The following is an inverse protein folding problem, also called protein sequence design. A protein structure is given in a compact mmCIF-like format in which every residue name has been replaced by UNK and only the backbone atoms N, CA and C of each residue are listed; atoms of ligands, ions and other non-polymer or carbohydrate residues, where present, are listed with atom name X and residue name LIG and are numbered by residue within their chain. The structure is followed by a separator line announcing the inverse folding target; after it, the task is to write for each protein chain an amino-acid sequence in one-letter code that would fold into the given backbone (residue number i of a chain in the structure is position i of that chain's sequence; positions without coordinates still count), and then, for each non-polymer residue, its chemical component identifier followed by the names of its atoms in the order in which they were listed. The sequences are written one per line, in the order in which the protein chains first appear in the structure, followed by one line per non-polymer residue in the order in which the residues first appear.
data_IF_935701277309
#
_entry.id   IF_935701277309
#
_cell.length_a   1.000
_cell.length_b   1.000
_cell.length_c   1.000
_cell.angle_alpha   90.00
_cell.angle_beta   90.00
_cell.angle_gamma   90.00
#
_symmetry.space_group_name_H-M   'P 1'
#
loop_
_entity.id
_entity.type
_entity.pdbx_description
1 polymer ?
#
# COMPACT_ATOMS: atom_id res chain seq x y z
N UNK A 1 5.26 -7.64 -20.04
CA UNK A 1 3.94 -8.34 -19.43
C UNK A 1 3.59 -7.64 -18.22
N UNK A 2 5.09 -8.08 -17.12
CA UNK A 2 4.88 -7.52 -16.09
C UNK A 2 4.33 -5.75 -15.45
N UNK A 3 5.26 -4.99 -16.54
CA UNK A 3 4.75 -4.04 -16.36
C UNK A 3 3.42 -3.46 -16.63
N UNK A 4 3.01 -4.13 -17.47
CA UNK A 4 1.55 -3.63 -17.82
C UNK A 4 0.61 -4.05 -16.46
N UNK A 5 0.75 -5.47 -16.04
CA UNK A 5 0.26 -5.86 -14.80
C UNK A 5 0.46 -4.77 -13.26
N UNK A 6 1.40 -4.56 -13.21
CA UNK A 6 1.88 -3.56 -12.16
C UNK A 6 0.94 -2.46 -12.80
N UNK A 7 1.37 -1.84 -13.69
CA UNK A 7 0.28 -0.77 -13.86
C UNK A 7 -0.97 -0.74 -13.89
N UNK A 8 -1.67 -1.62 -14.64
CA UNK A 8 -3.12 -1.62 -13.89
C UNK A 8 -3.91 -2.04 -12.93
N UNK A 9 -2.46 -2.38 -12.21
CA UNK A 9 -3.03 -2.73 -10.19
C UNK A 9 -2.75 -1.54 -10.03
N UNK A 10 -1.79 -0.41 -10.41
CA UNK A 10 -1.60 0.87 -9.85
C UNK A 10 -3.19 1.89 -9.81
N UNK A 11 -3.43 1.68 -11.20
CA UNK A 11 -4.78 2.07 -11.91
C UNK A 11 -5.91 2.31 -10.91
N UNK A 12 -6.23 0.96 -9.89
CA UNK A 12 -7.30 0.61 -9.55
C UNK A 12 -6.94 1.48 -8.59
N UNK A 13 -5.80 2.00 -7.33
CA UNK A 13 -5.85 2.98 -6.41
C UNK A 13 -6.66 4.44 -7.03
N UNK A 14 -5.76 4.91 -8.12
CA UNK A 14 -5.98 5.88 -8.43
C UNK A 14 -7.98 6.10 -8.42
N UNK A 15 -8.44 5.13 -9.50
CA UNK A 15 -10.10 4.93 -9.76
C UNK A 15 -10.68 5.41 -8.40
N UNK A 16 -10.22 3.95 -7.28
CA UNK A 16 -10.91 3.68 -5.84
C UNK A 16 -10.56 5.32 -5.41
N UNK A 17 -9.61 5.91 -5.12
CA UNK A 17 -9.22 7.33 -4.26
C UNK A 17 -10.82 8.40 -5.10
N UNK A 18 -10.99 8.06 -6.39
CA UNK A 18 -11.51 9.32 -6.57
C UNK A 18 -12.76 9.17 -6.08
N UNK A 19 -13.19 7.33 -6.62
CA UNK A 19 -14.71 7.05 -5.79
C UNK A 19 -14.84 7.63 -4.22
N UNK A 20 -13.70 7.41 -3.59
CA UNK A 20 -13.73 7.95 -2.16
C UNK A 20 -14.30 9.08 -1.80
N UNK A 21 -13.29 10.05 -2.74
CA UNK A 21 -13.62 11.59 -2.94
C UNK A 21 -15.24 12.08 -3.09
N UNK A 22 -15.37 10.96 -3.92
CA UNK A 22 -16.62 11.38 -4.68
C UNK A 22 -17.67 10.85 -3.37
N UNK A 23 -18.30 9.81 -2.54
CA UNK A 23 -18.79 9.37 -2.10
C UNK A 23 -18.49 10.01 -0.56
N UNK A 24 -17.28 10.66 -0.81
CA UNK A 24 -17.16 11.49 1.11
C UNK A 24 -16.75 12.55 0.39
N UNK A 25 -17.35 14.07 -0.28
CA UNK A 25 -17.11 14.87 -1.00
C UNK A 25 -16.04 15.80 -0.01
N UNK A 26 -14.84 15.46 -0.68
CA UNK A 26 -13.62 16.41 0.04
C UNK A 26 -13.07 16.73 -1.49
N UNK A 27 -12.67 18.43 -0.97
CA UNK A 27 -11.35 18.79 -1.99
C UNK A 27 -10.01 18.56 -2.14
N UNK A 28 -9.25 17.78 -3.21
CA UNK A 28 -7.90 17.70 -3.29
C UNK A 28 -7.33 18.66 -2.44
N UNK A 29 -7.13 19.67 -1.96
CA UNK A 29 -6.59 20.38 -1.17
C UNK A 29 -6.81 20.19 0.20
N UNK A 30 -8.07 20.12 0.38
CA UNK A 30 -8.74 19.52 1.85
C UNK A 30 -7.98 17.93 2.37
N UNK A 31 -8.11 17.34 1.57
CA UNK A 31 -7.51 15.95 1.57
C UNK A 31 -5.94 16.17 1.67
N UNK A 32 -5.21 16.76 1.26
CA UNK A 32 -3.98 17.19 1.06
C UNK A 32 -3.36 17.43 2.55
N UNK A 33 -4.74 18.42 3.27
CA UNK A 33 -4.18 19.04 4.55
C UNK A 33 -4.48 18.15 5.51
N UNK A 34 -5.12 17.16 5.36
CA UNK A 34 -5.43 15.84 6.37
C UNK A 34 -3.99 14.92 6.27
N UNK A 35 -3.76 14.91 4.95
CA UNK A 35 -2.60 13.76 4.52
C UNK A 35 -1.49 14.03 5.06
N UNK A 36 -0.84 15.59 4.77
CA UNK A 36 0.15 15.90 5.15
C UNK A 36 1.08 16.08 3.78
N UNK A 37 0.47 16.42 2.64
CA UNK A 37 0.97 16.40 1.46
C UNK A 37 0.55 17.76 0.42
N UNK A 38 0.64 18.22 -0.36
CA UNK A 38 -0.31 19.27 -1.11
C UNK A 38 -1.45 18.63 -2.42
N UNK A 39 -2.23 19.69 -2.75
CA UNK A 39 -3.45 19.43 -3.27
C UNK A 39 -2.81 18.52 -4.48
N UNK A 40 -1.63 19.39 -5.44
CA UNK A 40 -1.47 18.80 -6.51
C UNK A 40 -0.60 17.32 -6.09
N UNK A 41 -0.29 17.04 -5.18
CA UNK A 41 0.05 15.18 -4.90
C UNK A 41 -1.36 14.56 -5.08
N UNK A 42 -2.32 14.89 -4.46
CA UNK A 42 -3.21 14.31 -4.08
C UNK A 42 -4.72 14.51 -5.73
N UNK A 43 -4.14 15.28 -6.63
CA UNK A 43 -4.73 15.19 -7.55
C UNK A 43 -3.98 14.26 -8.64
N UNK A 44 -2.53 13.94 -8.52
CA UNK A 44 -1.74 13.39 -9.15
C UNK A 44 -2.33 11.45 -9.03
N UNK A 45 -2.63 11.92 -7.64
CA UNK A 45 -2.97 10.07 -7.26
C UNK A 45 -4.21 10.30 -7.64
N UNK A 46 -5.58 11.08 -8.48
CA UNK A 46 -6.89 10.67 -8.69
C UNK A 46 -6.31 10.36 -10.62
N UNK A 47 -5.34 10.30 -10.76
CA UNK A 47 -5.52 10.61 -12.41
C UNK A 47 -3.99 9.78 -13.14
N UNK A 48 -3.24 9.62 -12.46
CA UNK A 48 -1.66 8.93 -12.93
C UNK A 48 -1.23 7.68 -12.05
N UNK A 49 -1.03 7.07 -12.94
CA UNK A 49 -0.16 5.47 -12.58
C UNK A 49 0.64 5.69 -10.84
N UNK A 50 0.14 6.16 -10.37
CA UNK A 50 1.28 6.69 -8.82
C UNK A 50 1.37 5.28 -8.22
N UNK A 51 2.91 5.58 -7.60
CA UNK A 51 3.40 4.30 -7.01
C UNK A 51 3.56 5.57 -5.81
N UNK A 52 2.04 5.28 -4.76
CA UNK A 52 2.56 6.00 -3.60
C UNK A 52 3.17 5.49 -2.65
N UNK A 53 4.08 6.08 -1.64
CA UNK A 53 4.22 5.13 -0.43
C UNK A 53 3.47 5.11 0.54
N UNK A 54 3.92 3.87 1.26
CA UNK A 54 2.75 3.05 2.15
C UNK A 54 2.55 3.98 3.21
N UNK A 55 3.04 4.69 3.85
CA UNK A 55 2.56 5.85 4.99
C UNK A 55 1.33 6.72 4.14
N UNK A 56 1.70 6.96 3.47
CA UNK A 56 0.49 7.76 3.03
C UNK A 56 -1.26 7.23 2.21
N UNK A 57 -0.22 5.85 1.85
CA UNK A 57 -1.36 4.84 2.04
C UNK A 57 -2.54 4.60 3.25
N UNK A 58 -1.43 4.05 4.25
CA UNK A 58 -2.68 4.11 5.38
C UNK A 58 -3.11 5.59 6.43
N UNK A 59 -2.29 6.81 5.67
CA UNK A 59 -3.27 7.60 6.22
C UNK A 59 -4.30 7.96 5.84
N UNK A 60 -4.76 7.37 4.37
CA UNK A 60 -6.02 7.77 3.48
C UNK A 60 -7.07 6.54 3.69
N UNK A 61 -6.17 5.20 4.12
CA UNK A 61 -7.56 4.53 4.72
C UNK A 61 -7.64 4.57 6.09
N UNK A 62 -7.00 5.19 6.95
CA UNK A 62 -7.66 5.83 8.12
C UNK A 62 -8.23 6.56 7.82
N UNK A 63 -8.58 7.99 6.90
CA UNK A 63 -9.51 8.99 6.36
C UNK A 63 -10.72 8.50 5.98
N UNK A 64 -10.66 7.75 5.14
CA UNK A 64 -11.90 6.74 4.56
C UNK A 64 -12.22 5.79 5.25
N UNK A 65 -11.49 5.25 6.70
CA UNK A 65 -12.40 4.39 7.07
C UNK A 65 -12.44 3.17 6.90
N UNK A 66 -11.45 2.70 5.64
CA UNK A 66 -11.30 1.53 4.94
C UNK A 66 -9.73 0.31 5.47
N UNK A 67 -9.75 -0.37 4.20
CA UNK A 67 -8.99 -1.05 4.16
C UNK A 67 -8.15 -0.42 3.41
N UNK A 68 -6.58 -0.79 3.21
CA UNK A 68 -5.54 -0.53 2.53
C UNK A 68 -5.85 -1.66 1.00
N UNK A 69 -6.54 -2.73 1.66
CA UNK A 69 -6.86 -3.76 0.48
C UNK A 69 -7.94 -3.35 -0.36
N UNK A 70 -8.95 -2.64 0.19
CA UNK A 70 -10.30 -2.01 -0.39
C UNK A 70 -9.82 -0.68 -1.39
N UNK A 71 -8.66 0.01 -0.69
CA UNK A 71 -8.60 1.60 -1.19
C UNK A 71 -7.77 1.12 -2.33
N UNK A 72 -6.56 0.42 -2.84
CA UNK A 72 -6.27 -0.51 -4.06
C UNK A 72 -6.53 -1.15 -4.99
N UNK A 73 -7.65 -1.34 -4.50
CA UNK A 73 -8.64 -2.22 -5.54
C UNK A 73 -8.16 -4.09 -5.39
N UNK A 74 -7.69 -4.17 -4.59
CA UNK A 74 -7.33 -5.78 -3.96
C UNK A 74 -8.58 -6.48 -3.53
N UNK A 75 -9.77 -5.53 -3.13
CA UNK A 75 -10.60 -5.98 -2.26
C UNK A 75 -12.04 -5.24 -2.71
N UNK A 76 -13.06 -5.84 -2.95
CA UNK A 76 -14.15 -4.74 -3.03
C UNK A 76 -14.99 -4.57 -1.71
N UNK A 77 -14.11 -5.18 -1.01
CA UNK A 77 -15.28 -5.59 0.48
C UNK A 77 -14.20 -4.06 1.48
N UNK A 78 -15.15 -3.03 1.79
CA UNK A 78 -15.21 -2.24 3.10
C UNK A 78 -14.73 -3.54 4.46
N UNK A 79 -13.53 -3.23 4.86
CA UNK A 79 -13.22 -3.91 6.02
C UNK A 79 -13.52 -3.45 6.92
N UNK A 80 -14.67 -3.72 7.87
CA UNK A 80 -15.00 -3.30 9.14
C UNK A 80 -13.97 -3.36 9.95
N UNK A 81 -12.73 -3.06 10.55
CA UNK A 81 -12.53 -3.71 11.64
C UNK A 81 -11.47 -1.92 11.87
N UNK A 82 -11.21 -2.05 13.47
CA UNK A 82 -10.31 -0.89 13.97
C UNK A 82 -8.92 -1.31 13.62
N UNK A 83 -8.13 -0.28 13.21
CA UNK A 83 -6.76 -0.34 12.94
C UNK A 83 -5.95 -0.52 14.05
N UNK A 84 -4.72 -1.40 13.75
CA UNK A 84 -3.76 -1.46 15.28
C UNK A 84 -2.88 -0.54 15.12
N UNK A 85 -2.07 0.37 15.85
CA UNK A 85 -0.91 0.66 15.74
C UNK A 85 -0.07 -0.45 14.93
N UNK A 86 0.51 0.23 13.84
CA UNK A 86 1.23 -0.95 12.86
C UNK A 86 2.86 -0.65 13.48
N UNK A 87 4.05 -1.52 13.60
CA UNK A 87 5.15 -1.81 13.43
C UNK A 87 5.86 -1.33 12.64
N UNK A 88 7.22 -0.94 12.55
CA UNK A 88 8.13 -0.70 11.38
C UNK A 88 7.51 -1.59 10.06
N UNK A 89 7.62 -1.27 9.11
CA UNK A 89 7.63 -2.36 7.36
C UNK A 89 8.13 -3.42 7.77
N UNK A 90 9.62 -2.98 8.31
CA UNK A 90 10.87 -3.80 7.90
C UNK A 90 10.63 -5.02 8.79
N UNK A 91 10.45 -4.91 10.20
CA UNK A 91 10.30 -5.36 11.39
C UNK A 91 9.18 -6.33 11.04
N UNK A 92 8.13 -5.74 10.52
CA UNK A 92 6.83 -6.66 10.41
C UNK A 92 6.74 -7.65 9.32
N UNK A 93 7.59 -7.50 8.01
CA UNK A 93 7.63 -8.04 6.80
C UNK A 93 8.89 -9.17 7.53
N UNK A 94 9.85 -9.02 8.17
CA UNK A 94 10.73 -10.42 8.55
C UNK A 94 9.97 -11.14 9.97
N UNK A 95 9.13 -10.42 10.66
CA UNK A 95 8.00 -11.49 11.30
C UNK A 95 6.78 -12.31 10.12
N UNK A 96 6.59 -11.89 9.47
CA UNK A 96 5.75 -12.36 8.34
C UNK A 96 6.59 -13.60 7.91
N UNK A 97 7.48 -13.67 7.12
CA UNK A 97 8.34 -14.13 6.45
C UNK A 97 9.25 -15.85 7.30
N UNK A 98 9.44 -15.56 8.57
CA UNK A 98 9.50 -16.01 9.62
C UNK A 98 8.28 -17.05 10.07
N UNK A 99 7.02 -16.36 10.39
CA UNK A 99 5.63 -17.48 10.34
C UNK A 99 5.01 -18.02 9.32
N UNK A 100 5.78 -17.74 8.55
CA UNK A 100 5.61 -18.51 7.11
C UNK A 100 6.95 -19.76 5.98
N UNK A 101 7.52 -19.24 6.94
CA UNK A 101 9.11 -20.23 6.68
C UNK A 101 9.25 -20.24 5.81
N UNK A 102 9.58 -18.80 4.99
CA UNK A 102 10.01 -18.11 4.03
C UNK A 102 11.51 -17.32 4.11
N UNK A 103 12.44 -17.88 3.35
CA UNK A 103 13.60 -17.12 3.47
C UNK A 103 13.43 -15.89 2.51
N UNK A 104 14.57 -14.51 2.85
CA UNK A 104 14.54 -13.84 2.29
C UNK A 104 15.27 -13.71 0.22
N UNK A 105 16.34 -15.12 0.61
CA UNK A 105 16.37 -15.27 -0.91
C UNK A 105 15.20 -16.03 -1.71
N UNK A 106 13.84 -16.42 -1.31
CA UNK A 106 13.52 -16.86 -1.81
C UNK A 106 11.90 -16.00 -3.06
N UNK A 107 11.92 -14.55 -1.70
CA UNK A 107 11.92 -13.29 -2.00
C UNK A 107 12.39 -12.82 -3.35
N UNK A 108 13.56 -12.68 -3.08
CA UNK A 108 15.01 -12.11 -4.69
C UNK A 108 14.51 -13.42 -5.91
N UNK A 109 14.37 -14.34 -5.23
CA UNK A 109 14.62 -15.44 -6.92
C UNK A 109 12.99 -15.43 -7.28
N UNK A 110 12.22 -15.27 -6.33
CA UNK A 110 10.78 -15.00 -6.92
C UNK A 110 9.80 -13.93 -7.19
N UNK A 111 10.61 -12.86 -6.56
CA UNK A 111 9.52 -11.74 -6.99
C UNK A 111 10.57 -10.36 -7.58
N UNK A 112 10.60 -9.38 -7.67
CA UNK A 112 11.15 -8.30 -8.12
C UNK A 112 11.70 -7.49 -7.06
N UNK A 113 11.37 -7.95 -6.13
CA UNK A 113 12.20 -7.22 -4.94
C UNK A 113 13.52 -7.32 -4.70
N UNK A 114 14.50 -6.76 -4.95
CA UNK A 114 15.82 -6.44 -4.44
C UNK A 114 16.17 -6.37 -3.38
N UNK A 115 18.05 -7.06 -3.43
CA UNK A 115 18.40 -6.68 -1.89
C UNK A 115 18.79 -5.69 -1.50
N UNK A 116 18.75 -4.70 -2.03
CA UNK A 116 18.78 -3.21 -1.79
C UNK A 116 17.61 -2.67 -1.22
N UNK A 117 16.30 -2.93 -1.50
CA UNK A 117 14.94 -2.37 -1.67
C UNK A 117 14.69 -3.13 0.14
N UNK A 118 15.32 -4.38 0.41
CA UNK A 118 15.21 -4.40 1.95
C UNK A 118 16.33 -3.60 2.80
N UNK A 119 17.40 -3.48 2.48
CA UNK A 119 18.44 -2.98 3.01
C UNK A 119 17.86 -1.00 3.55
N UNK A 120 17.38 -0.94 2.19
CA UNK A 120 16.64 0.26 2.43
C UNK A 120 15.31 0.27 3.69
N UNK A 121 14.71 -0.70 3.49
CA UNK A 121 13.70 -0.57 4.16
C UNK A 121 13.65 -0.75 6.17
N UNK A 122 15.12 -1.65 5.59
CA UNK A 122 15.37 -1.69 7.29
C UNK A 122 16.06 -0.28 7.97
N UNK A 123 16.58 0.58 6.89
CA UNK A 123 17.32 1.52 7.71
C UNK A 123 16.01 2.79 7.43
N UNK A 124 14.64 2.56 7.22
CA UNK A 124 13.30 3.41 7.14
C UNK A 124 13.05 4.03 6.37
N UNK A 125 13.24 3.82 4.81
CA UNK A 125 12.57 4.06 3.70
C UNK A 125 11.59 3.21 3.69
N UNK A 126 10.59 4.06 3.00
CA UNK A 126 9.19 3.54 3.20
C UNK A 126 8.63 2.92 1.29
N UNK A 127 8.57 1.44 1.98
CA UNK A 127 8.14 0.40 0.76
C UNK A 127 6.70 1.58 -0.15
N UNK A 128 6.93 1.11 -1.45
CA UNK A 128 6.02 1.79 -2.34
C UNK A 128 4.60 0.84 -2.69
N UNK A 129 3.96 1.23 -2.95
CA UNK A 129 2.59 0.06 -3.20
C UNK A 129 2.82 -0.73 -4.49
N UNK A 130 3.91 -0.86 -5.72
CA UNK A 130 4.37 -1.78 -6.12
C UNK A 130 4.93 -2.82 -5.30
N UNK A 131 5.43 -2.70 -4.32
CA UNK A 131 6.52 -3.71 -3.83
C UNK A 131 5.38 -4.08 -2.95
N UNK A 132 4.49 -3.46 -2.30
CA UNK A 132 3.52 -3.84 -1.28
C UNK A 132 2.59 -4.83 -2.05
N UNK A 133 1.87 -4.78 -3.16
CA UNK A 133 1.47 -5.37 -4.12
C UNK A 133 2.32 -6.99 -4.63
N UNK A 134 3.78 -6.94 -4.76
CA UNK A 134 4.48 -7.97 -5.23
C UNK A 134 4.59 -8.63 -3.75
N UNK A 135 4.75 -8.33 -2.79
CA UNK A 135 5.10 -9.13 -1.57
C UNK A 135 3.57 -9.63 -0.72
N UNK A 136 2.75 -9.27 -1.00
CA UNK A 136 1.38 -9.80 -0.84
C UNK A 136 0.59 -10.70 -1.69
N UNK A 137 0.95 -10.49 -3.19
CA UNK A 137 0.81 -11.28 -4.34
C UNK A 137 1.63 -12.90 -3.59
N UNK A 138 3.35 -12.85 -3.76
CA UNK A 138 3.34 -13.61 -3.48
C UNK A 138 3.36 -14.90 -1.95
N UNK A 139 2.93 -14.03 -0.94
CA UNK A 139 2.78 -14.24 0.07
C UNK A 139 1.29 -14.90 0.36
N UNK A 140 0.23 -14.74 -0.71
CA UNK A 140 -0.84 -14.81 -0.76
C UNK A 140 -1.76 -13.93 0.45
N UNK A 141 -1.14 -12.87 1.01
CA UNK A 141 -1.63 -12.42 2.08
C UNK A 141 -2.64 -11.13 1.47
N UNK A 142 -3.43 -10.17 2.27
CA UNK A 142 -4.06 -9.08 2.75
C UNK A 142 -2.65 -8.18 2.47
N UNK A 143 -2.39 -6.88 2.04
CA UNK A 143 -1.48 -5.75 2.06
C UNK A 143 -1.83 -5.68 3.71
N UNK A 144 -3.18 -5.15 4.26
CA UNK A 144 -3.43 -5.19 5.76
C UNK A 144 -3.01 -6.52 6.75
N UNK A 145 -2.46 -7.38 6.34
CA UNK A 145 -2.05 -8.27 7.40
C UNK A 145 -0.63 -7.74 7.36
N UNK A 146 -0.24 -8.28 5.84
CA UNK A 146 1.31 -7.89 5.38
C UNK A 146 2.23 -6.35 6.16
N UNK A 147 1.51 -5.56 6.44
CA UNK A 147 2.08 -4.00 7.15
C UNK A 147 1.64 -3.99 8.64
N UNK A 148 0.54 -5.28 9.09
CA UNK A 148 0.57 -5.34 10.49
C UNK A 148 -0.80 -4.44 10.98
N UNK A 149 -1.78 -4.58 9.88
CA UNK A 149 -2.67 -3.16 10.17
C UNK A 149 -4.22 -3.70 10.63
N UNK A 150 -3.96 -4.96 10.06
CA UNK A 150 -5.55 -5.95 10.34
C UNK A 150 -4.89 -6.77 12.05
#
# INVERSE_FOLDING_TARGET
MLRKQILKKLSKFNERLSDLMEAKPIKSEMLAAEIGVTGSVVRRWTYNDTNIQLKNLVKLADYFDCSVDFLTGRSDKILDFTPKKRPNFYTRLIQVLKTNSISTYKIFKNTKIKGYYLQNWKNGADPKLSSLIELADYLDCTIDYLIGRE
#
